data_IF_249216457159
#
_entry.id   IF_249216457159
#
_cell.length_a   1.000
_cell.length_b   1.000
_cell.length_c   1.000
_cell.angle_alpha   90.00
_cell.angle_beta   90.00
_cell.angle_gamma   90.00
#
_symmetry.space_group_name_H-M   'P 1'
#
loop_
_entity.id
_entity.type
_entity.pdbx_description
1 polymer ?
#
# COMPACT_ATOMS: atom_id res chain seq x y z
N UNK A 1 22.39 28.00 4.84
CA UNK A 1 21.96 27.12 3.87
C UNK A 1 21.81 25.77 4.62
N UNK A 2 22.62 24.95 5.44
CA UNK A 2 22.22 23.36 6.03
C UNK A 2 20.90 23.63 6.88
N UNK A 3 20.47 24.33 7.64
CA UNK A 3 19.39 24.44 8.55
C UNK A 3 17.84 24.94 7.31
N UNK A 4 18.05 25.00 6.59
CA UNK A 4 17.04 25.53 5.82
C UNK A 4 16.69 24.54 4.93
N UNK A 5 17.74 23.41 4.29
CA UNK A 5 17.81 22.62 4.06
C UNK A 5 16.88 21.48 4.38
N UNK A 6 17.22 20.93 5.48
CA UNK A 6 16.69 19.98 7.01
C UNK A 6 15.39 20.43 7.04
N UNK A 7 14.78 21.97 7.23
CA UNK A 7 13.48 22.05 6.94
C UNK A 7 12.69 21.57 5.75
N UNK A 8 13.33 21.92 4.88
CA UNK A 8 12.77 21.19 3.41
C UNK A 8 12.58 20.18 3.45
N UNK A 9 13.58 18.97 3.73
CA UNK A 9 13.51 17.25 3.58
C UNK A 9 12.50 17.67 4.88
N UNK A 10 12.56 17.80 6.01
CA UNK A 10 11.71 17.13 7.03
C UNK A 10 10.04 18.02 6.82
N UNK A 11 9.69 18.56 5.57
CA UNK A 11 8.64 19.01 5.50
C UNK A 11 7.44 17.88 5.18
N UNK A 12 6.19 17.60 5.91
CA UNK A 12 5.70 16.66 5.54
C UNK A 12 5.24 16.60 4.06
N UNK A 13 5.14 15.96 3.31
CA UNK A 13 4.91 16.08 1.95
C UNK A 13 3.09 16.35 2.10
N UNK A 14 2.54 17.88 2.13
CA UNK A 14 0.96 18.02 2.17
C UNK A 14 0.54 17.15 0.83
N UNK A 15 -0.09 16.09 1.59
CA UNK A 15 -0.85 15.22 0.64
C UNK A 15 -2.15 16.09 -0.36
N UNK A 16 -2.02 16.62 -1.82
CA UNK A 16 -2.57 17.02 -2.39
C UNK A 16 -4.39 17.17 -2.44
N UNK A 17 -4.98 18.14 -1.57
CA UNK A 17 -6.55 18.35 -0.80
C UNK A 17 -7.41 17.95 -2.12
N UNK A 18 -6.72 18.50 -3.39
CA UNK A 18 -7.33 18.36 -4.30
C UNK A 18 -7.31 16.67 -4.67
N UNK A 19 -8.50 15.38 -5.01
CA UNK A 19 -8.18 14.26 -5.51
C UNK A 19 -7.84 14.23 -6.79
N UNK A 20 -6.48 14.01 -7.24
CA UNK A 20 -5.81 14.10 -8.16
C UNK A 20 -5.18 12.67 -8.74
N UNK A 21 -5.26 12.08 -10.02
CA UNK A 21 -4.90 10.69 -10.14
C UNK A 21 -3.02 10.75 -9.37
N UNK A 22 -2.24 11.43 -8.92
CA UNK A 22 -1.11 11.71 -8.58
C UNK A 22 -1.55 11.70 -7.07
N UNK A 23 -2.71 12.03 -6.22
CA UNK A 23 -2.62 12.24 -4.95
C UNK A 23 -3.04 10.52 -4.50
N UNK A 24 -4.06 9.99 -5.64
CA UNK A 24 -3.90 8.21 -5.66
C UNK A 24 -2.40 7.54 -5.23
N UNK A 25 -1.89 7.94 -6.21
CA UNK A 25 -1.04 7.29 -7.03
C UNK A 25 0.10 7.50 -5.86
N UNK A 26 0.06 8.84 -4.57
CA UNK A 26 0.96 8.66 -3.40
C UNK A 26 0.62 8.15 -2.33
N UNK A 27 -1.00 8.59 -2.10
CA UNK A 27 -1.40 7.43 -0.69
C UNK A 27 -1.64 5.96 -1.31
N UNK A 28 -1.43 5.30 -2.35
CA UNK A 28 -1.27 4.04 -2.76
C UNK A 28 0.40 3.83 -2.28
N UNK A 29 1.15 4.63 -2.36
CA UNK A 29 2.74 3.80 -2.08
C UNK A 29 2.95 3.87 -0.59
N UNK A 30 2.05 5.26 0.02
CA UNK A 30 2.35 5.60 1.68
C UNK A 30 1.79 4.37 2.18
N UNK A 31 0.63 4.00 1.82
CA UNK A 31 -0.37 2.67 2.51
C UNK A 31 0.68 1.29 2.07
N UNK A 32 0.98 0.80 1.26
CA UNK A 32 1.64 -0.20 0.89
C UNK A 32 3.13 -0.14 0.66
N UNK A 33 3.56 0.87 1.06
CA UNK A 33 5.12 0.56 1.32
C UNK A 33 6.03 -0.27 2.01
N UNK A 34 4.80 -1.10 2.91
CA UNK A 34 6.05 -2.51 3.38
C UNK A 34 4.97 -3.54 2.89
N UNK A 35 4.39 -3.25 1.70
CA UNK A 35 3.22 -4.51 1.50
C UNK A 35 1.78 -4.41 1.75
N UNK A 36 1.33 -5.50 0.79
CA UNK A 36 -0.20 -5.90 1.57
C UNK A 36 0.04 -6.40 2.94
N UNK A 37 -0.84 -6.00 4.33
CA UNK A 37 -0.62 -6.39 5.54
C UNK A 37 -1.72 -7.40 5.16
N UNK A 38 -2.56 -7.93 4.11
CA UNK A 38 -3.33 -9.42 4.16
C UNK A 38 -2.80 -10.47 4.84
N UNK A 39 -3.71 -10.97 5.43
CA UNK A 39 -3.72 -11.86 6.99
C UNK A 39 -3.17 -13.11 6.33
N UNK A 40 -2.08 -13.15 6.75
CA UNK A 40 -0.98 -14.45 6.71
C UNK A 40 -0.90 -15.04 8.03
N UNK A 41 -1.51 -15.47 8.23
CA UNK A 41 -1.33 -16.40 9.97
C UNK A 41 -0.86 -15.42 11.55
N UNK A 42 -1.30 -16.20 12.10
CA UNK A 42 -1.19 -15.76 13.46
C UNK A 42 0.03 -15.43 14.25
N UNK A 43 1.14 -15.47 13.93
CA UNK A 43 2.11 -14.99 14.73
C UNK A 43 2.59 -13.70 14.44
N UNK A 44 2.81 -12.87 13.24
CA UNK A 44 3.45 -11.44 13.40
C UNK A 44 2.58 -10.23 13.57
N UNK A 45 3.10 -9.75 14.68
CA UNK A 45 2.13 -8.48 14.85
C UNK A 45 1.33 -7.82 14.61
N UNK A 46 0.08 -8.34 14.57
CA UNK A 46 -0.98 -7.99 12.99
C UNK A 46 -1.77 -6.42 13.89
N UNK A 47 -1.77 -5.61 12.95
CA UNK A 47 -2.69 -4.35 13.22
C UNK A 47 -3.72 -4.69 11.98
N UNK A 48 -4.83 -4.97 12.69
CA UNK A 48 -6.60 -5.50 11.90
C UNK A 48 -6.58 -4.37 11.06
N UNK A 49 -6.44 -3.23 12.00
CA UNK A 49 -6.33 -1.49 11.45
C UNK A 49 -5.99 -1.34 9.86
N UNK A 50 -4.76 -1.67 9.72
CA UNK A 50 -3.87 -1.43 8.66
C UNK A 50 -4.72 -2.07 7.35
N UNK A 51 -4.83 -3.48 7.41
CA UNK A 51 -5.30 -4.39 6.26
C UNK A 51 -6.63 -3.68 6.24
N UNK A 52 -7.51 -3.01 7.22
CA UNK A 52 -8.59 -2.44 6.96
C UNK A 52 -8.36 -1.31 5.98
N UNK A 53 -7.81 -0.37 6.35
CA UNK A 53 -7.42 0.76 5.93
C UNK A 53 -6.70 0.54 4.63
N UNK A 54 -6.18 -0.41 4.21
CA UNK A 54 -5.56 -0.74 2.51
C UNK A 54 -6.91 -1.30 2.01
N UNK A 55 -7.34 -2.06 2.16
CA UNK A 55 -8.55 -2.53 1.74
C UNK A 55 -9.34 -1.74 1.46
N UNK A 56 -10.04 -0.76 2.32
CA UNK A 56 -10.32 0.06 2.17
C UNK A 56 -10.84 1.35 0.98
N UNK A 57 -9.24 1.66 0.88
CA UNK A 57 -8.50 2.68 -0.11
C UNK A 57 -8.85 1.93 -1.33
N UNK A 58 -8.05 0.60 -1.42
CA UNK A 58 -8.55 -0.24 -2.59
C UNK A 58 -10.20 0.16 -3.40
N UNK A 59 -11.20 -0.34 -2.25
CA UNK A 59 -12.45 0.09 -3.13
C UNK A 59 -12.78 1.32 -3.37
N UNK A 60 -12.42 2.47 -2.99
CA UNK A 60 -12.51 3.87 -3.03
C UNK A 60 -11.09 4.12 -4.42
N UNK A 61 -10.37 3.51 -4.65
CA UNK A 61 -9.56 3.99 -5.58
C UNK A 61 -9.85 3.06 -7.13
N UNK A 62 -10.35 1.96 -6.71
CA UNK A 62 -10.38 1.12 -8.41
C UNK A 62 -11.67 1.07 -8.66
N UNK A 63 -12.08 0.26 -9.40
CA UNK A 63 -13.66 -0.01 -10.34
C UNK A 63 -13.69 -1.28 -9.51
N UNK A 64 -15.48 -1.56 -9.21
CA UNK A 64 -15.74 -2.41 -8.43
C UNK A 64 -15.42 -3.77 -9.04
N UNK A 65 -15.14 -3.90 -10.49
CA UNK A 65 -15.40 -5.03 -11.51
C UNK A 65 -14.07 -4.85 -11.83
N UNK A 66 -12.83 -4.33 -11.45
CA UNK A 66 -11.26 -4.76 -12.11
C UNK A 66 -11.38 -6.31 -12.09
N UNK A 67 -10.19 -6.61 -13.47
CA UNK A 67 -9.84 -7.68 -14.28
C UNK A 67 -8.54 -8.18 -13.31
N UNK A 68 -8.66 -8.73 -12.69
CA UNK A 68 -6.87 -9.99 -12.82
C UNK A 68 -7.16 -11.17 -13.09
N UNK A 69 -5.42 -11.62 -13.19
CA UNK A 69 -5.45 -13.12 -13.60
C UNK A 69 -6.37 -14.07 -12.49
N UNK A 70 -6.72 -14.48 -11.40
CA UNK A 70 -7.62 -15.07 -10.80
C UNK A 70 -9.20 -14.32 -10.28
N UNK A 71 -9.60 -13.36 -11.06
CA UNK A 71 -11.35 -13.36 -11.49
C UNK A 71 -10.98 -11.66 -11.77
N UNK A 72 -12.21 -11.71 -10.57
CA UNK A 72 -13.06 -10.13 -10.44
C UNK A 72 -13.24 -9.53 -8.94
N UNK A 73 -12.63 -8.04 -9.26
CA UNK A 73 -13.06 -7.27 -8.04
C UNK A 73 -11.73 -7.43 -6.78
N UNK A 74 -12.04 -6.50 -6.15
CA UNK A 74 -10.48 -6.50 -5.09
C UNK A 74 -10.67 -7.27 -4.18
N UNK A 75 -11.62 -8.15 -3.71
CA UNK A 75 -11.30 -9.84 -2.70
C UNK A 75 -10.35 -10.88 -4.20
N UNK A 76 -10.35 -10.73 -5.30
CA UNK A 76 -9.46 -11.24 -6.29
C UNK A 76 -7.90 -10.62 -6.71
N UNK A 77 -7.86 -9.52 -6.17
CA UNK A 77 -6.90 -8.78 -6.57
C UNK A 77 -5.67 -9.47 -5.00
N UNK A 78 -6.67 -8.76 -4.02
CA UNK A 78 -6.09 -9.31 -2.74
C UNK A 78 -5.46 -10.86 -2.56
N UNK A 79 -6.24 -11.72 -3.45
CA UNK A 79 -5.75 -13.15 -3.02
C UNK A 79 -4.55 -13.37 -4.13
N UNK A 80 -4.98 -12.74 -5.31
CA UNK A 80 -2.75 -12.81 -5.84
C UNK A 80 -1.74 -12.21 -5.11
N UNK A 81 -1.95 -10.90 -4.64
CA UNK A 81 -1.51 -10.32 -4.02
C UNK A 81 -0.92 -11.37 -2.46
N UNK A 82 -1.36 -11.88 -1.97
CA UNK A 82 -1.26 -13.08 -0.58
C UNK A 82 -0.49 -13.95 -1.51
N UNK A 83 -0.25 -14.12 -2.73
CA UNK A 83 0.10 -15.34 -3.15
C UNK A 83 1.99 -14.80 -3.79
N UNK A 84 2.36 -13.87 -3.53
CA UNK A 84 3.26 -13.05 -3.78
C UNK A 84 4.69 -14.02 -2.82
N UNK A 85 5.14 -14.77 -2.65
CA UNK A 85 5.92 -14.81 -1.52
C UNK A 85 6.77 -13.73 -1.43
N UNK A 86 7.08 -12.77 -0.35
CA UNK A 86 8.17 -12.30 0.10
C UNK A 86 9.74 -13.26 -0.37
N UNK A 87 9.92 -12.30 -0.95
CA UNK A 87 11.28 -13.11 -1.70
C UNK A 87 12.46 -12.34 -0.67
N UNK A 88 12.70 -13.09 0.65
CA UNK A 88 13.17 -12.94 1.60
C UNK A 88 14.90 -12.83 0.80
N UNK A 89 15.04 -12.12 0.51
CA UNK A 89 16.79 -11.52 0.26
C UNK A 89 17.80 -12.48 0.71
N UNK A 90 17.58 -13.62 1.00
CA UNK A 90 19.17 -14.62 1.49
C UNK A 90 20.23 -13.78 0.12
N UNK A 91 20.53 -13.02 -0.12
CA UNK A 91 21.68 -12.91 -1.13
C UNK A 91 23.22 -13.19 0.00
N UNK A 92 23.07 -14.39 0.62
CA UNK A 92 24.24 -14.95 1.45
C UNK A 92 25.15 -14.82 0.12
N UNK A 93 26.50 -13.94 0.60
CA UNK A 93 27.53 -13.97 -0.25
C UNK A 93 28.52 -14.45 0.83
#
# INVERSE_FOLDING_TARGET
EIRRLEIEYNRPLCTPTEKTPWSVVAEYYRLFRHGSQVPISREHTFHPREAQIQKTFLHQAMATNICVNSGFGIDALLKEWAFVPQKTGSLAV
#
